data_IF_026581577265
#
_entry.id   IF_026581577265
#
_cell.length_a   1.000
_cell.length_b   1.000
_cell.length_c   1.000
_cell.angle_alpha   90.00
_cell.angle_beta   90.00
_cell.angle_gamma   90.00
#
_symmetry.space_group_name_H-M   'P 1'
#
loop_
_entity.id
_entity.type
_entity.pdbx_description
1 polymer ?
#
# COMPACT_ATOMS: atom_id res chain seq x y z
N UNK A 1 17.71 -66.66 -35.13
CA UNK A 1 18.68 -67.29 -36.34
C UNK A 1 17.28 -67.67 -37.30
N UNK A 2 17.51 -66.47 -38.96
CA UNK A 2 16.51 -66.74 -39.84
C UNK A 2 14.79 -65.89 -39.53
N UNK A 3 14.82 -64.48 -40.41
CA UNK A 3 15.27 -64.06 -41.96
C UNK A 3 13.74 -63.85 -42.22
N UNK A 4 13.57 -63.13 -42.73
CA UNK A 4 13.17 -62.25 -43.98
C UNK A 4 11.43 -63.08 -44.60
N UNK A 5 10.40 -61.92 -45.05
CA UNK A 5 10.18 -61.11 -45.78
C UNK A 5 8.59 -61.03 -46.67
N UNK A 6 7.68 -60.22 -46.81
CA UNK A 6 7.31 -59.63 -47.85
C UNK A 6 6.20 -58.83 -47.31
N UNK A 7 6.18 -57.58 -47.74
CA UNK A 7 5.52 -56.89 -48.62
C UNK A 7 4.16 -57.09 -49.23
N UNK A 8 4.04 -54.85 -49.78
CA UNK A 8 2.75 -54.91 -50.59
C UNK A 8 1.47 -54.59 -49.68
N UNK A 9 1.17 -52.86 -49.66
CA UNK A 9 1.46 -52.49 -50.84
C UNK A 9 0.68 -50.88 -50.85
N UNK A 10 1.31 -49.94 -51.55
CA UNK A 10 0.56 -48.84 -52.17
C UNK A 10 -0.81 -47.89 -51.53
N UNK A 11 -0.23 -46.73 -51.74
CA UNK A 11 -0.70 -45.39 -52.23
C UNK A 11 -2.04 -44.27 -51.64
N UNK A 12 -1.37 -43.19 -52.33
CA UNK A 12 -2.13 -41.47 -51.67
C UNK A 12 -1.76 -41.20 -50.28
N UNK A 13 -0.96 -39.89 -50.73
CA UNK A 13 -0.65 -39.00 -50.91
C UNK A 13 -1.64 -37.59 -51.38
N UNK A 14 -1.99 -37.22 -50.07
CA UNK A 14 -3.10 -36.00 -50.45
C UNK A 14 -1.72 -34.85 -49.32
N UNK A 15 -0.80 -33.94 -50.17
CA UNK A 15 -0.47 -32.69 -49.50
C UNK A 15 -1.33 -31.87 -48.82
N UNK A 16 -1.37 -31.48 -47.94
CA UNK A 16 -1.85 -30.15 -47.75
C UNK A 16 -0.96 -29.42 -46.64
N UNK A 17 0.11 -28.71 -47.16
CA UNK A 17 1.05 -27.63 -46.92
C UNK A 17 -0.12 -26.46 -46.30
N UNK A 18 -0.36 -26.09 -44.91
CA UNK A 18 -0.61 -25.26 -44.68
C UNK A 18 -0.22 -24.23 -44.59
N UNK A 19 -0.21 -23.07 -45.23
CA UNK A 19 0.94 -21.67 -45.41
C UNK A 19 -0.23 -20.84 -44.18
N UNK A 20 0.41 -20.56 -43.02
CA UNK A 20 -0.04 -19.79 -42.09
C UNK A 20 0.96 -18.55 -42.22
N UNK A 21 1.52 -17.91 -42.75
CA UNK A 21 1.74 -16.81 -42.97
C UNK A 21 0.75 -15.67 -42.80
N UNK A 22 0.55 -15.80 -41.45
CA UNK A 22 -0.07 -14.93 -40.41
C UNK A 22 0.49 -14.23 -40.16
N UNK A 23 0.80 -13.01 -40.15
CA UNK A 23 1.84 -11.55 -39.46
C UNK A 23 1.02 -11.11 -38.27
N UNK A 24 1.08 -11.54 -37.25
CA UNK A 24 0.02 -11.31 -35.78
C UNK A 24 0.82 -10.11 -34.98
N UNK A 25 1.05 -9.01 -36.30
CA UNK A 25 1.16 -7.83 -35.52
C UNK A 25 -0.62 -7.51 -35.36
N UNK A 26 -0.11 -7.32 -34.00
CA UNK A 26 -1.01 -6.35 -33.22
C UNK A 26 -1.83 -7.10 -32.03
N UNK A 27 -1.22 -7.14 -31.18
CA UNK A 27 -1.84 -7.18 -29.47
C UNK A 27 -0.72 -6.33 -28.50
N UNK A 28 -0.25 -5.10 -28.76
CA UNK A 28 0.26 -4.43 -27.56
C UNK A 28 0.05 -3.07 -27.14
N UNK A 29 -1.42 -2.74 -27.80
CA UNK A 29 -1.89 -1.23 -27.41
C UNK A 29 -2.75 -1.08 -26.55
N UNK A 30 -3.47 -2.48 -25.88
CA UNK A 30 -4.10 -2.23 -24.77
C UNK A 30 -3.48 -2.16 -23.27
N UNK A 31 -2.31 -3.42 -23.00
CA UNK A 31 -1.18 -3.12 -21.89
C UNK A 31 -0.64 -1.72 -21.24
N UNK A 32 -0.31 -0.85 -22.71
CA UNK A 32 0.26 0.31 -22.51
C UNK A 32 -0.67 1.27 -22.33
N UNK A 33 -1.55 2.04 -22.92
CA UNK A 33 -3.10 2.53 -22.24
C UNK A 33 -2.71 2.14 -20.70
N UNK A 34 -3.55 1.17 -19.79
CA UNK A 34 -3.83 0.87 -18.32
C UNK A 34 -2.58 0.88 -17.85
N UNK A 35 -1.08 0.89 -18.53
CA UNK A 35 -0.65 1.09 -16.86
C UNK A 35 -0.18 2.93 -17.10
N UNK A 36 -0.24 3.27 -18.28
CA UNK A 36 -0.77 4.84 -18.20
C UNK A 36 -1.44 5.43 -17.42
N UNK A 37 -2.36 5.12 -17.48
CA UNK A 37 -3.65 5.84 -16.89
C UNK A 37 -3.78 5.58 -15.19
N UNK A 38 -3.15 4.33 -14.70
CA UNK A 38 -3.24 4.41 -13.02
C UNK A 38 -1.90 4.69 -13.01
N UNK A 39 -0.77 4.73 -13.41
CA UNK A 39 0.47 5.93 -13.05
C UNK A 39 -0.25 7.19 -12.91
N UNK A 40 -1.25 7.64 -13.96
CA UNK A 40 -1.43 9.32 -13.60
C UNK A 40 -2.18 9.50 -12.48
N UNK A 41 -3.81 8.18 -12.51
CA UNK A 41 -4.09 8.33 -11.40
C UNK A 41 -3.34 8.20 -9.79
N UNK A 42 -2.02 7.45 -9.62
CA UNK A 42 -1.42 7.35 -8.61
C UNK A 42 -0.64 8.56 -8.80
N UNK A 43 -0.24 8.93 -9.38
CA UNK A 43 0.44 10.52 -9.40
C UNK A 43 -0.20 11.53 -8.89
N UNK A 44 -1.43 11.49 -9.31
CA UNK A 44 -2.29 12.67 -8.66
C UNK A 44 -2.67 12.81 -7.33
N UNK A 45 -2.83 11.40 -7.12
CA UNK A 45 -3.51 10.94 -5.32
C UNK A 45 -1.90 11.20 -4.63
N UNK A 46 -0.93 10.65 -5.46
CA UNK A 46 0.07 11.69 -4.50
C UNK A 46 0.37 12.99 -4.71
N UNK A 47 0.16 14.04 -5.66
CA UNK A 47 0.34 15.01 -5.49
C UNK A 47 -0.98 15.92 -4.20
N UNK A 48 -1.72 15.24 -4.03
CA UNK A 48 -2.99 15.42 -2.97
C UNK A 48 -2.31 15.46 -2.15
N UNK A 49 -1.98 14.00 -1.64
CA UNK A 49 -1.09 13.63 -0.22
C UNK A 49 -0.04 14.45 -0.06
N UNK A 50 1.05 15.12 -0.92
CA UNK A 50 2.29 15.63 -0.22
C UNK A 50 1.69 16.90 -0.79
N UNK A 51 0.70 17.70 -0.73
CA UNK A 51 0.19 19.01 -1.23
C UNK A 51 1.13 20.06 -0.02
N UNK A 52 2.12 20.79 -0.82
CA UNK A 52 3.12 21.92 -0.09
C UNK A 52 1.98 23.08 -0.02
N UNK A 53 1.19 22.76 0.76
CA UNK A 53 0.70 23.96 1.71
C UNK A 53 1.42 24.47 2.70
N UNK A 54 2.06 25.46 1.78
CA UNK A 54 3.07 26.69 2.66
C UNK A 54 1.63 27.43 4.09
N UNK A 55 0.48 27.37 3.48
CA UNK A 55 -0.44 27.99 4.57
C UNK A 55 -1.20 26.73 5.72
N UNK A 56 -1.05 25.25 5.75
CA UNK A 56 -1.06 24.49 6.44
C UNK A 56 0.20 24.64 7.07
N UNK A 57 0.18 25.15 8.49
CA UNK A 57 1.25 24.79 9.95
C UNK A 57 1.20 23.25 9.89
N UNK A 58 1.63 22.20 9.14
CA UNK A 58 1.47 20.82 8.97
C UNK A 58 3.49 20.92 9.60
N UNK A 59 3.42 21.05 10.66
CA UNK A 59 4.67 20.47 11.10
C UNK A 59 5.14 18.64 11.18
N UNK A 60 5.09 19.08 9.76
CA UNK A 60 5.76 17.46 9.54
C UNK A 60 7.20 17.18 10.10
N UNK A 61 7.28 17.88 10.97
CA UNK A 61 9.11 18.28 11.53
C UNK A 61 9.30 16.97 12.29
N UNK A 62 10.01 15.59 11.52
CA UNK A 62 10.55 14.59 11.80
C UNK A 62 11.84 15.64 12.24
N UNK A 63 11.75 15.61 14.17
CA UNK A 63 13.42 15.97 14.62
C UNK A 63 13.69 14.92 15.32
N UNK A 64 14.22 14.07 14.49
CA UNK A 64 14.91 12.98 14.62
C UNK A 64 15.67 12.08 13.59
N UNK A 65 16.42 11.15 13.78
CA UNK A 65 16.57 9.99 12.74
C UNK A 65 15.35 9.28 12.05
N UNK A 66 14.43 9.15 13.22
CA UNK A 66 13.45 8.89 13.02
C UNK A 66 11.73 9.07 12.37
N UNK A 67 11.24 8.84 11.17
CA UNK A 67 10.51 9.39 10.41
C UNK A 67 9.25 8.19 10.59
N UNK A 68 8.38 8.67 10.69
CA UNK A 68 6.70 8.01 10.74
C UNK A 68 5.94 8.72 9.62
N UNK A 69 5.13 8.06 8.92
CA UNK A 69 4.33 8.51 7.98
C UNK A 69 2.85 8.40 8.12
N UNK A 70 2.77 7.82 9.41
CA UNK A 70 1.31 6.73 9.53
C UNK A 70 0.89 5.98 10.63
N UNK A 71 0.19 5.77 11.25
CA UNK A 71 -0.78 6.80 11.88
C UNK A 71 -0.91 7.91 12.00
N UNK A 72 0.07 8.90 12.57
CA UNK A 72 0.40 10.09 12.94
C UNK A 72 1.42 10.61 12.54
N UNK A 73 1.26 12.05 12.80
CA UNK A 73 2.39 12.62 13.10
C UNK A 73 2.95 13.05 14.22
N UNK A 74 3.63 14.22 14.27
CA UNK A 74 4.74 14.83 15.56
C UNK A 74 3.81 15.91 15.61
N UNK A 75 2.52 16.58 16.61
CA UNK A 75 2.18 17.60 16.44
C UNK A 75 1.23 17.86 17.45
N UNK A 76 0.59 19.09 17.66
CA UNK A 76 -0.40 19.05 18.42
C UNK A 76 -1.64 18.34 18.32
N UNK A 77 -2.35 17.73 16.94
CA UNK A 77 -3.20 17.23 16.93
C UNK A 77 -3.33 15.58 16.65
N UNK A 78 -4.23 14.85 17.27
CA UNK A 78 -4.34 13.29 17.57
C UNK A 78 -4.96 13.23 16.56
N UNK A 79 -4.22 13.18 15.05
CA UNK A 79 -5.30 12.13 14.12
C UNK A 79 -6.60 11.28 14.14
N UNK A 80 -7.17 11.24 13.53
CA UNK A 80 -8.13 10.37 13.47
C UNK A 80 -7.92 9.05 12.66
N UNK A 81 -8.46 7.53 13.24
CA UNK A 81 -8.03 6.58 11.60
C UNK A 81 -9.12 5.58 11.72
N UNK A 82 -9.84 5.55 10.50
CA UNK A 82 -10.73 5.00 10.33
C UNK A 82 -10.69 3.02 10.39
N UNK A 83 -9.60 2.88 10.06
CA UNK A 83 -8.43 1.50 9.80
C UNK A 83 -8.76 0.96 11.08
N UNK A 84 -9.29 -0.43 11.50
CA UNK A 84 -9.10 -0.74 12.63
C UNK A 84 -8.32 -1.80 12.59
N UNK A 85 -7.06 -2.07 11.95
CA UNK A 85 -5.67 -2.61 11.46
C UNK A 85 -4.74 -1.76 10.78
N UNK A 86 -4.75 -0.99 11.68
CA UNK A 86 -3.75 0.04 11.36
C UNK A 86 -2.43 -0.42 10.57
N UNK A 87 -1.54 0.38 9.79
CA UNK A 87 -0.91 0.22 8.82
C UNK A 87 0.44 1.65 9.47
N UNK A 88 1.26 0.87 10.04
CA UNK A 88 2.55 1.58 10.54
C UNK A 88 3.24 1.91 9.45
N UNK A 89 3.92 2.94 9.09
CA UNK A 89 4.91 3.40 7.74
C UNK A 89 5.94 4.57 8.52
N UNK A 90 6.93 3.79 8.30
CA UNK A 90 8.32 3.99 8.59
C UNK A 90 9.15 4.33 7.28
N UNK A 91 10.34 5.23 7.35
CA UNK A 91 12.23 5.09 6.99
C UNK A 91 12.69 4.33 6.55
N UNK A 92 13.01 3.32 5.82
CA UNK A 92 13.67 2.21 6.13
C UNK A 92 14.85 2.49 6.88
N UNK A 93 15.67 1.61 7.43
CA UNK A 93 16.46 1.21 8.40
C UNK A 93 16.68 1.91 9.62
N UNK A 94 15.55 2.30 10.20
CA UNK A 94 15.54 3.58 11.41
C UNK A 94 15.21 2.88 12.40
N UNK A 95 14.06 1.37 12.21
CA UNK A 95 12.99 1.46 13.30
C UNK A 95 13.77 0.07 14.05
N UNK A 96 14.34 0.11 14.91
CA UNK A 96 14.25 -1.39 15.59
C UNK A 96 12.92 -2.20 16.71
N UNK A 97 12.22 -1.60 16.75
CA UNK A 97 11.04 -1.71 17.11
C UNK A 97 9.74 -0.70 17.20
N UNK A 98 8.61 -1.39 17.09
CA UNK A 98 7.25 -0.73 16.94
C UNK A 98 6.36 -1.43 18.24
N UNK A 99 5.26 -0.53 19.06
CA UNK A 99 4.72 -0.94 20.19
C UNK A 99 3.32 0.10 19.81
N UNK A 100 2.16 -0.46 20.60
CA UNK A 100 1.06 -0.28 20.49
C UNK A 100 0.53 -0.78 22.29
N UNK A 101 -0.11 0.83 22.38
CA UNK A 101 -0.49 0.63 24.12
C UNK A 101 -2.03 1.46 24.22
N UNK A 102 -2.59 1.85 24.95
CA UNK A 102 -3.73 2.45 25.44
C UNK A 102 -3.25 3.13 26.58
N UNK A 103 -3.91 4.44 26.60
CA UNK A 103 -3.46 5.80 28.07
C UNK A 103 -2.04 5.46 28.25
N UNK A 104 -1.11 4.92 27.25
CA UNK A 104 0.12 5.06 28.16
C UNK A 104 0.68 4.08 28.83
N UNK A 105 -0.32 2.75 29.00
CA UNK A 105 0.38 1.54 29.77
C UNK A 105 1.14 0.77 29.49
N UNK A 106 1.13 -0.44 29.69
CA UNK A 106 2.44 -1.35 29.31
C UNK A 106 1.89 -1.93 27.47
N UNK A 107 2.32 -1.87 26.53
CA UNK A 107 2.18 -2.42 25.59
C UNK A 107 1.78 -3.67 25.32
N UNK A 108 0.15 -3.76 24.54
CA UNK A 108 -0.58 -5.01 24.11
C UNK A 108 0.23 -5.70 23.12
N UNK A 109 0.84 -4.69 22.13
CA UNK A 109 1.37 -5.34 21.02
C UNK A 109 2.67 -4.71 20.70
N UNK A 110 3.86 -5.74 20.13
CA UNK A 110 4.99 -5.12 19.86
C UNK A 110 5.82 -5.98 18.04
N UNK A 111 6.37 -5.07 17.82
CA UNK A 111 6.96 -5.83 16.36
C UNK A 111 8.30 -5.65 15.95
N UNK A 112 9.01 -6.42 15.85
CA UNK A 112 10.23 -5.87 15.45
C UNK A 112 10.57 -6.21 14.11
N UNK A 113 10.84 -4.80 12.64
CA UNK A 113 11.04 -5.01 12.03
C UNK A 113 12.50 -5.67 11.22
N UNK A 114 12.14 -6.13 10.00
CA UNK A 114 13.41 -6.16 9.25
C UNK A 114 14.11 -4.77 8.58
N UNK A 115 15.02 -4.87 8.67
CA UNK A 115 15.94 -4.16 8.39
C UNK A 115 15.56 -2.83 6.75
N UNK A 116 15.24 -4.04 5.72
CA UNK A 116 14.33 -3.96 4.95
C UNK A 116 13.02 -3.46 5.03
N UNK A 117 12.05 -3.68 5.85
CA UNK A 117 10.84 -3.23 6.04
C UNK A 117 10.61 -1.81 5.96
N UNK A 118 9.67 -0.92 6.01
CA UNK A 118 9.47 0.10 5.70
C UNK A 118 7.84 0.30 6.40
N UNK A 119 7.29 -0.77 6.48
CA UNK A 119 5.72 -0.45 7.80
C UNK A 119 5.22 -2.12 8.22
N UNK A 120 4.11 -1.93 8.70
CA UNK A 120 3.79 -3.32 9.10
C UNK A 120 2.01 -3.15 9.15
N UNK A 121 1.38 -4.13 9.03
CA UNK A 121 0.08 -4.10 8.95
C UNK A 121 -0.30 -4.74 10.20
N UNK A 122 -0.53 -4.39 11.26
CA UNK A 122 -1.14 -4.43 12.48
C UNK A 122 -1.95 -5.60 12.59
N UNK A 123 -1.32 -6.90 13.13
CA UNK A 123 -1.92 -8.35 13.52
C UNK A 123 -2.37 -8.62 14.34
N UNK A 124 -3.00 -7.83 15.43
CA UNK A 124 -3.46 -7.92 16.71
C UNK A 124 -4.77 -7.97 16.47
N UNK A 125 -5.68 -7.94 17.71
CA UNK A 125 -7.14 -7.74 17.70
C UNK A 125 -7.67 -6.33 17.46
N UNK A 126 -8.67 -6.11 16.53
CA UNK A 126 -8.98 -5.08 15.63
C UNK A 126 -8.98 -4.19 17.35
N UNK A 127 -8.38 -2.79 16.17
CA UNK A 127 -8.51 -1.87 17.52
C UNK A 127 -10.02 -1.12 17.96
N UNK A 128 -10.61 -1.01 18.88
CA UNK A 128 -12.31 0.07 19.32
C UNK A 128 -12.32 1.40 18.88
N UNK A 129 -13.36 1.25 18.45
CA UNK A 129 -13.44 2.62 17.79
C UNK A 129 -13.81 3.82 18.68
N UNK A 130 -12.95 5.32 19.05
CA UNK A 130 -13.16 6.44 19.84
C UNK A 130 -12.11 5.98 20.41
N UNK A 131 -11.10 4.96 20.39
CA UNK A 131 -10.21 4.85 21.83
C UNK A 131 -8.82 5.62 20.96
N UNK A 132 -8.15 5.96 22.06
CA UNK A 132 -6.71 6.55 21.60
C UNK A 132 -5.48 5.57 22.23
N UNK A 133 -4.32 5.36 21.23
CA UNK A 133 -3.90 4.60 20.95
C UNK A 133 -2.65 5.33 20.89
N UNK A 134 -1.30 4.68 21.92
CA UNK A 134 -0.11 5.47 21.85
C UNK A 134 0.93 4.49 21.11
N UNK A 135 1.78 5.32 19.90
CA UNK A 135 2.77 4.66 19.48
C UNK A 135 3.92 4.86 19.76
N UNK A 136 4.59 3.50 20.30
CA UNK A 136 5.93 3.64 20.40
C UNK A 136 7.07 3.52 19.75
N UNK A 137 7.84 3.97 18.77
CA UNK A 137 9.16 3.56 18.01
C UNK A 137 10.05 4.33 18.58
N UNK A 138 10.83 2.80 18.44
CA UNK A 138 12.15 2.54 18.90
C UNK A 138 13.06 2.55 17.87
N UNK A 139 14.49 3.27 18.13
CA UNK A 139 15.59 3.38 17.07
C UNK A 139 16.70 2.15 17.93
N UNK A 140 16.52 2.15 19.15
CA UNK A 140 17.42 0.44 19.42
C UNK A 140 16.16 -0.15 20.50
N UNK A 141 16.21 -1.51 20.34
CA UNK A 141 14.96 -2.08 20.78
C UNK A 141 15.09 -2.69 22.03
N UNK A 142 16.21 -2.42 22.52
CA UNK A 142 15.85 -2.74 24.63
C UNK A 142 16.57 -1.40 25.41
N UNK A 143 15.44 0.04 24.64
CA UNK A 143 15.97 1.66 25.12
C UNK A 143 14.05 1.72 25.18
N UNK A 144 13.96 3.27 25.59
CA UNK A 144 12.71 4.19 25.86
C UNK A 144 12.50 4.19 24.04
N UNK A 145 10.94 4.26 24.01
CA UNK A 145 10.69 4.52 22.76
C UNK A 145 11.48 5.85 22.42
N UNK A 146 11.71 6.15 21.56
CA UNK A 146 12.48 7.63 20.87
C UNK A 146 11.06 8.33 20.18
N UNK A 147 10.21 7.99 19.74
CA UNK A 147 8.73 8.76 19.37
C UNK A 147 7.97 8.28 19.88
N UNK A 148 6.85 8.78 20.98
CA UNK A 148 5.85 8.62 21.48
C UNK A 148 4.01 8.71 20.81
N UNK A 149 4.15 9.52 19.43
CA UNK A 149 2.73 10.10 19.21
C UNK A 149 1.74 9.17 19.67
N UNK A 150 0.69 9.70 19.01
CA UNK A 150 -1.00 9.22 19.78
C UNK A 150 -1.52 9.31 18.21
N UNK A 151 -2.30 8.65 18.37
CA UNK A 151 -3.69 8.46 17.63
C UNK A 151 -4.89 7.84 18.13
N UNK A 152 -6.37 8.47 17.05
CA UNK A 152 -7.39 7.48 17.61
C UNK A 152 -8.15 7.23 16.79
N UNK A 153 -8.68 6.29 16.88
CA UNK A 153 -9.81 5.97 16.21
C UNK A 153 -10.67 6.18 16.27
N UNK A 154 -11.95 6.47 14.89
CA UNK A 154 -13.02 6.91 14.45
C UNK A 154 -13.90 6.90 15.26
N UNK A 155 -14.54 7.40 15.61
CA UNK A 155 -15.88 6.79 16.37
C UNK A 155 -16.98 5.64 15.36
N UNK A 156 -17.56 4.75 16.58
CA UNK A 156 -18.46 3.76 15.84
C UNK A 156 -19.34 3.89 14.25
N UNK A 157 -19.94 5.24 14.68
CA UNK A 157 -21.25 5.65 14.13
C UNK A 157 -19.74 6.02 12.50
N UNK A 158 -19.31 7.15 13.02
CA UNK A 158 -18.43 7.49 11.84
C UNK A 158 -17.80 6.22 11.08
N UNK A 159 -17.46 5.33 11.63
CA UNK A 159 -16.72 4.15 11.11
C UNK A 159 -17.57 3.28 10.28
N UNK A 160 -18.65 2.92 10.43
CA UNK A 160 -19.82 2.59 9.63
C UNK A 160 -20.29 3.62 8.70
N UNK A 161 -20.55 5.18 8.89
CA UNK A 161 -20.78 5.79 7.67
C UNK A 161 -19.83 5.36 6.35
N UNK A 162 -18.51 5.06 6.61
CA UNK A 162 -17.43 5.32 5.65
C UNK A 162 -17.75 3.74 5.45
N UNK A 163 -17.36 2.91 5.64
CA UNK A 163 -17.47 1.68 5.48
C UNK A 163 -18.41 1.31 4.15
N UNK A 164 -19.86 1.87 4.40
CA UNK A 164 -20.95 2.08 3.76
C UNK A 164 -20.64 3.02 2.45
N UNK A 165 -20.47 3.80 2.72
CA UNK A 165 -19.38 4.66 1.44
C UNK A 165 -18.92 3.48 0.75
N UNK A 166 -17.67 3.42 1.39
CA UNK A 166 -16.62 2.34 0.71
C UNK A 166 -17.22 1.19 0.01
N UNK A 167 -18.38 -0.12 0.50
CA UNK A 167 -18.75 -0.83 -0.33
C UNK A 167 -19.15 -0.44 -1.60
N UNK A 168 -19.84 0.70 -2.02
CA UNK A 168 -20.07 1.03 -3.30
C UNK A 168 -18.69 1.02 -4.16
N UNK A 169 -17.56 0.75 -4.01
CA UNK A 169 -16.66 0.54 -4.96
C UNK A 169 -16.72 -0.39 -5.77
N UNK A 170 -16.80 -0.37 -6.86
CA UNK A 170 -16.78 -1.54 -8.35
C UNK A 170 -15.55 -1.77 -8.23
N UNK A 171 -15.89 -3.17 -8.73
CA UNK A 171 -14.08 -4.65 -8.90
C UNK A 171 -13.94 -3.42 -10.72
N UNK A 172 -12.38 -3.60 -10.25
CA UNK A 172 -11.99 -3.29 -11.69
C UNK A 172 -12.31 -3.42 -12.75
N UNK A 173 -12.76 -2.42 -14.30
CA UNK A 173 -12.97 -2.66 -15.36
C UNK A 173 -11.73 -3.06 -15.94
N UNK A 174 -10.88 -3.31 -15.67
CA UNK A 174 -9.19 -3.71 -15.81
C UNK A 174 -8.67 -4.79 -15.14
N UNK A 175 -8.05 -5.30 -16.32
CA UNK A 175 -7.77 -7.08 -16.21
C UNK A 175 -6.39 -7.66 -15.79
N UNK A 176 -5.44 -6.16 -15.45
CA UNK A 176 -4.11 -5.66 -15.05
C UNK A 176 -3.70 -5.52 -13.91
N UNK A 177 -4.78 -4.93 -13.16
CA UNK A 177 -4.54 -4.67 -11.21
C UNK A 177 -5.43 -5.89 -10.81
N UNK A 178 -4.61 -6.15 -9.55
CA UNK A 178 -5.69 -7.14 -8.98
C UNK A 178 -6.60 -6.10 -8.20
N UNK A 179 -7.54 -6.99 -7.82
CA UNK A 179 -8.73 -6.43 -6.84
C UNK A 179 -8.17 -5.94 -5.36
N UNK A 180 -7.78 -6.44 -5.01
CA UNK A 180 -6.64 -5.79 -3.74
C UNK A 180 -6.22 -4.06 -3.89
N UNK A 181 -5.19 -4.06 -5.20
CA UNK A 181 -4.71 -2.62 -5.30
C UNK A 181 -5.78 -2.10 -5.77
N UNK A 182 -6.55 -2.69 -6.68
CA UNK A 182 -7.55 -1.53 -7.66
C UNK A 182 -8.34 -1.25 -6.24
N UNK A 183 -8.60 -1.66 -5.25
CA UNK A 183 -9.97 -1.20 -3.97
C UNK A 183 -8.62 -0.68 -3.00
N UNK A 184 -7.63 -0.69 -2.51
CA UNK A 184 -6.77 0.71 -2.01
C UNK A 184 -6.30 2.12 -3.23
N UNK A 185 -6.53 1.66 -4.32
CA UNK A 185 -6.39 2.67 -5.02
C UNK A 185 -7.40 4.03 -4.53
N UNK A 186 -9.21 2.86 -4.91
CA UNK A 186 -10.45 3.67 -4.68
C UNK A 186 -10.83 4.55 -3.49
N UNK A 187 -10.32 3.46 -2.19
CA UNK A 187 -10.15 4.07 -0.97
C UNK A 187 -9.09 5.16 -0.85
N UNK A 188 -8.24 5.19 -1.51
CA UNK A 188 -6.99 6.41 -0.90
C UNK A 188 -7.59 7.49 -1.41
N UNK A 189 -8.36 7.57 -2.75
CA UNK A 189 -9.15 8.79 -2.96
C UNK A 189 -9.86 9.21 -2.35
N UNK A 190 -10.58 8.20 -2.02
CA UNK A 190 -12.46 8.44 -1.08
C UNK A 190 -11.50 9.37 -0.14
N UNK A 191 -10.61 8.59 0.70
CA UNK A 191 -9.97 9.14 1.62
C UNK A 191 -9.05 10.65 1.94
N UNK A 192 -7.87 10.74 0.85
CA UNK A 192 -7.84 12.31 -0.08
C UNK A 192 -8.92 13.12 0.14
N UNK A 193 -10.46 13.02 -0.91
CA UNK A 193 -11.21 14.13 -1.11
C UNK A 193 -12.20 14.02 0.84
N UNK A 194 -11.74 13.10 1.54
CA UNK A 194 -12.48 13.45 2.68
C UNK A 194 -11.58 14.08 3.87
N UNK A 195 -10.34 14.45 3.28
CA UNK A 195 -9.71 14.93 4.48
C UNK A 195 -8.84 13.88 5.74
N UNK A 196 -9.18 12.81 5.59
CA UNK A 196 -8.27 11.30 6.02
C UNK A 196 -7.02 10.67 5.10
N UNK A 197 -6.04 11.97 6.00
CA UNK A 197 -4.72 11.54 4.59
C UNK A 197 -3.87 10.30 4.90
N UNK A 198 -4.34 10.00 7.11
CA UNK A 198 -2.99 9.20 6.73
C UNK A 198 -4.09 7.66 6.43
N UNK A 199 -5.10 7.47 6.49
CA UNK A 199 -6.20 6.73 5.75
C UNK A 199 -5.56 6.24 4.42
N UNK A 200 -5.41 7.22 3.81
CA UNK A 200 -5.31 7.08 1.89
C UNK A 200 -3.45 6.77 2.51
N UNK A 201 -2.75 6.82 3.16
CA UNK A 201 -1.61 6.37 3.01
C UNK A 201 -1.64 4.65 3.76
N UNK A 202 -2.62 4.65 4.36
CA UNK A 202 -2.68 2.97 5.15
C UNK A 202 -3.45 2.36 3.53
N UNK A 203 -4.61 2.57 3.27
CA UNK A 203 -4.70 2.49 2.14
C UNK A 203 -3.73 1.90 1.19
N UNK A 204 -2.93 2.74 0.74
CA UNK A 204 -1.71 2.01 -0.12
C UNK A 204 -0.85 1.27 0.30
N UNK A 205 -0.38 1.04 1.57
CA UNK A 205 0.59 0.31 2.03
C UNK A 205 -0.57 -0.78 2.73
N UNK A 206 -1.66 -1.12 2.58
CA UNK A 206 -2.55 -2.41 3.17
C UNK A 206 -1.93 -3.16 2.24
N UNK A 207 -1.83 -3.26 0.73
CA UNK A 207 -1.43 -3.85 -0.47
C UNK A 207 -0.37 -5.24 -0.04
N UNK A 208 -0.83 -6.38 0.31
CA UNK A 208 0.28 -7.28 0.34
C UNK A 208 1.35 -7.17 -0.45
N UNK A 209 1.23 -7.74 -1.87
CA UNK A 209 1.44 -7.66 -3.08
C UNK A 209 1.42 -6.50 -4.05
N UNK A 210 1.97 -5.47 -3.92
CA UNK A 210 1.86 -4.04 -4.38
C UNK A 210 2.43 -4.09 -6.21
N UNK A 211 1.31 -4.04 -7.16
CA UNK A 211 2.43 -3.59 -8.76
C UNK A 211 3.62 -2.95 -8.40
N UNK A 212 4.32 -3.04 -9.53
CA UNK A 212 5.71 -1.92 -9.75
C UNK A 212 5.86 -0.82 -9.52
N UNK A 213 4.48 -0.34 -10.33
CA UNK A 213 4.49 0.83 -10.35
C UNK A 213 3.76 1.55 -9.07
N UNK A 214 2.71 0.25 -7.99
CA UNK A 214 2.44 0.90 -6.94
C UNK A 214 3.79 1.05 -5.65
N UNK A 215 4.56 0.23 -5.62
CA UNK A 215 5.62 -0.16 -4.89
C UNK A 215 6.98 1.13 -5.60
N UNK A 216 6.73 1.68 -6.62
CA UNK A 216 7.51 2.67 -6.75
C UNK A 216 6.58 4.31 -5.91
N UNK A 217 5.41 3.91 -6.24
CA UNK A 217 4.65 5.41 -5.45
C UNK A 217 4.78 5.05 -3.94
N UNK A 218 5.02 4.05 -3.07
CA UNK A 218 4.70 3.92 -1.96
C UNK A 218 6.57 4.47 -1.46
N UNK A 219 7.61 4.35 -2.11
CA UNK A 219 9.10 4.07 -2.15
C UNK A 219 9.02 5.87 -2.31
N UNK A 220 8.49 6.41 -3.22
CA UNK A 220 8.68 8.21 -3.37
C UNK A 220 8.02 8.73 -2.18
N UNK A 221 6.57 7.85 -1.41
CA UNK A 221 6.33 8.88 -0.78
C UNK A 221 7.04 8.55 0.34
N UNK A 222 7.50 7.73 0.79
CA UNK A 222 8.75 7.74 1.72
C UNK A 222 9.85 8.32 1.99
N UNK A 223 10.14 8.58 0.81
CA UNK A 223 11.59 9.50 0.49
C UNK A 223 10.63 10.95 0.82
N UNK A 224 9.93 11.31 0.70
CA UNK A 224 9.67 12.84 0.36
C UNK A 224 9.35 13.36 1.53
N UNK A 225 8.69 12.54 2.27
CA UNK A 225 7.89 12.53 3.53
C UNK A 225 9.20 12.85 4.59
N UNK A 226 9.84 12.26 4.25
CA UNK A 226 11.00 11.93 5.05
C UNK A 226 12.20 12.91 4.89
N UNK A 227 12.17 13.39 4.20
CA UNK A 227 13.54 13.99 3.21
C UNK A 227 12.99 15.32 3.68
N UNK A 228 11.73 15.75 3.48
CA UNK A 228 11.67 17.20 3.39
C UNK A 228 11.70 18.10 4.68
N UNK A 229 11.90 16.99 5.78
CA UNK A 229 11.88 17.48 7.18
C UNK A 229 13.30 17.56 7.76
N UNK A 230 14.60 17.76 7.12
CA UNK A 230 15.89 17.43 7.34
C UNK A 230 16.35 19.01 7.27
N UNK A 231 15.39 20.01 6.68
CA UNK A 231 16.15 21.28 6.37
C UNK A 231 15.50 22.68 7.76
#
# INVERSE_FOLDING_TARGET
MTIHFKAMGRMGLVSVVALCLGLGLGSNASAQNSSSDLRSRLTNIWSRIVRDDEDRERSLVSRGPLCVLSPTHLGANTPEIWHDQPVIVWQPGAVAKVSLAVDSKSPFWEYTPSADETHVIYDGDPLEPGETYTLGIYAIENADPTLIPNFQMVSAETRTLISNELESFSSPNESTVSNAEWTAIQQTEYFVEHDFPYDAIQALFSVREPSAELLGIQEKMIEKVCTSSQD
#
